data_IF_504297795439
#
_entry.id   IF_504297795439
#
_cell.length_a   1.000
_cell.length_b   1.000
_cell.length_c   1.000
_cell.angle_alpha   90.00
_cell.angle_beta   90.00
_cell.angle_gamma   90.00
#
_symmetry.space_group_name_H-M   'P 1'
#
loop_
_entity.id
_entity.type
_entity.pdbx_description
1 polymer ?
#
# COMPACT_ATOMS: atom_id res chain seq x y z
N UNK A 1 -21.50 2.92 -12.55
CA UNK A 1 -20.54 2.13 -11.17
C UNK A 1 -19.80 1.87 -11.34
N UNK A 2 -18.72 2.56 -10.40
CA UNK A 2 -17.08 2.30 -10.35
C UNK A 2 -16.69 0.88 -10.51
N UNK A 3 -15.45 0.80 -10.87
CA UNK A 3 -14.82 -0.05 -11.07
C UNK A 3 -13.01 -0.21 -11.16
N UNK A 4 -13.14 -1.04 -10.19
CA UNK A 4 -11.93 -1.54 -9.41
C UNK A 4 -10.93 -2.50 -9.93
N UNK A 5 -9.99 -2.34 -11.08
CA UNK A 5 -9.09 -3.42 -11.75
C UNK A 5 -8.22 -3.59 -10.09
N UNK A 6 -8.48 -4.89 -10.11
CA UNK A 6 -7.09 -5.42 -9.38
C UNK A 6 -6.60 -6.72 -9.47
N UNK A 7 -5.41 -6.82 -8.28
CA UNK A 7 -4.88 -8.39 -7.98
C UNK A 7 -4.55 -8.33 -6.85
N UNK A 8 -4.87 -9.89 -6.36
CA UNK A 8 -4.85 -10.08 -4.71
C UNK A 8 -3.32 -9.69 -4.43
N UNK A 9 -3.47 -9.32 -2.85
CA UNK A 9 -2.04 -8.84 -2.22
C UNK A 9 -1.10 -7.69 -3.35
N UNK A 10 -1.73 -6.96 -4.24
CA UNK A 10 -0.81 -5.79 -4.90
C UNK A 10 -1.46 -4.86 -4.41
N UNK A 11 -0.76 -3.48 -5.38
CA UNK A 11 -1.00 -2.03 -4.27
C UNK A 11 -2.88 -1.64 -4.72
N UNK A 12 -3.64 -2.72 -5.42
CA UNK A 12 -4.96 -2.45 -5.53
C UNK A 12 -5.39 -2.90 -4.02
N UNK A 13 -4.80 -3.06 -2.85
CA UNK A 13 -5.80 -4.08 -1.76
C UNK A 13 -5.84 -2.24 -0.96
N UNK A 14 -4.72 -1.43 -1.03
CA UNK A 14 -5.53 0.03 -0.33
C UNK A 14 -6.51 0.72 -0.87
N UNK A 15 -7.12 0.70 -2.56
CA UNK A 15 -8.01 1.52 -3.08
C UNK A 15 -9.21 0.22 -2.30
N UNK A 16 -8.69 -1.21 -2.26
CA UNK A 16 -10.10 -1.72 -2.21
C UNK A 16 -10.82 -1.69 -0.64
N UNK A 17 -9.67 -1.88 -0.16
CA UNK A 17 -10.31 -1.24 1.91
C UNK A 17 -10.47 0.20 1.81
N UNK A 18 -10.52 0.82 1.18
CA UNK A 18 -10.86 2.10 1.03
C UNK A 18 -12.11 1.78 1.07
N UNK A 19 -12.80 1.23 -0.59
CA UNK A 19 -13.96 1.42 -0.72
C UNK A 19 -14.84 0.77 -0.14
N UNK A 20 -14.55 -0.69 0.35
CA UNK A 20 -15.32 -1.15 1.75
C UNK A 20 -15.31 -0.75 2.96
N UNK A 21 -14.96 -0.11 3.56
CA UNK A 21 -14.72 0.83 4.45
C UNK A 21 -15.66 2.26 3.92
N UNK A 22 -15.62 2.46 3.33
CA UNK A 22 -16.42 3.82 3.21
C UNK A 22 -18.13 3.34 2.85
N UNK A 23 -17.91 1.98 2.23
CA UNK A 23 -19.34 1.40 2.09
C UNK A 23 -20.19 1.79 1.19
N UNK A 24 -19.00 2.17 0.29
CA UNK A 24 -19.73 3.18 -1.45
C UNK A 24 -19.77 1.70 -2.35
N UNK A 25 -20.71 1.52 -3.56
CA UNK A 25 -20.55 0.54 -4.46
C UNK A 25 -19.82 0.26 -5.42
N UNK A 26 -19.16 -0.63 -5.67
CA UNK A 26 -18.55 -0.70 -6.84
C UNK A 26 -18.47 -2.31 -7.30
N UNK A 27 -17.59 -2.09 -8.56
CA UNK A 27 -17.57 -4.06 -8.92
C UNK A 27 -15.68 -3.78 -8.99
N UNK A 28 -15.40 -5.36 -8.66
CA UNK A 28 -13.77 -5.64 -8.77
C UNK A 28 -13.88 -6.39 -9.95
N UNK A 29 -13.27 -6.11 -10.92
CA UNK A 29 -12.36 -6.58 -12.21
C UNK A 29 -10.72 -7.20 -11.86
N UNK A 30 -11.19 -8.41 -11.92
CA UNK A 30 -9.53 -9.15 -11.87
C UNK A 30 -8.84 -9.18 -13.09
N UNK A 31 -7.52 -8.46 -12.99
CA UNK A 31 -6.56 -8.35 -13.87
C UNK A 31 -5.47 -9.97 -13.66
N UNK A 32 -5.72 -10.52 -14.98
CA UNK A 32 -5.49 -12.18 -14.36
C UNK A 32 -3.67 -11.83 -14.97
N UNK A 33 -3.02 -11.52 -14.09
CA UNK A 33 -1.60 -11.63 -14.05
C UNK A 33 -1.05 -12.51 -14.87
N UNK A 34 -1.20 -13.97 -13.87
CA UNK A 34 -0.34 -15.29 -14.53
C UNK A 34 -0.57 -15.28 -16.14
N UNK A 35 -1.83 -14.56 -16.93
CA UNK A 35 -1.78 -14.36 -18.44
C UNK A 35 -1.56 -13.10 -18.77
N UNK A 36 -0.92 -12.53 -17.84
CA UNK A 36 -0.35 -10.97 -18.16
C UNK A 36 -0.87 -10.07 -19.13
N UNK A 37 -2.37 -9.73 -18.69
CA UNK A 37 -3.52 -9.45 -18.87
C UNK A 37 -3.55 -7.84 -18.58
N UNK A 38 -2.56 -7.83 -17.65
CA UNK A 38 -2.06 -6.01 -17.82
C UNK A 38 -1.13 -5.28 -18.52
N UNK A 39 -0.48 -6.27 -19.88
CA UNK A 39 -0.09 -6.13 -20.77
C UNK A 39 -0.72 -5.99 -22.38
N UNK A 40 -2.25 -6.46 -21.99
CA UNK A 40 -2.99 -6.79 -22.77
C UNK A 40 -3.47 -5.76 -23.67
N UNK A 41 -3.37 -5.21 -25.08
CA UNK A 41 -3.81 -4.31 -25.58
C UNK A 41 -5.00 -3.49 -24.96
N UNK A 42 -6.07 -3.89 -24.61
CA UNK A 42 -7.08 -3.77 -23.92
C UNK A 42 -7.33 -2.75 -22.35
N UNK A 43 -6.17 -3.84 -21.73
CA UNK A 43 -5.37 -2.85 -20.51
C UNK A 43 -4.68 -1.67 -20.52
N UNK A 44 -3.73 -1.78 -21.99
CA UNK A 44 -3.09 -0.89 -21.70
C UNK A 44 -3.55 0.86 -22.38
N UNK A 45 -4.90 0.81 -22.71
CA UNK A 45 -5.56 1.83 -22.96
C UNK A 45 -6.29 2.88 -21.65
N UNK A 46 -6.35 1.68 -20.09
CA UNK A 46 -6.36 1.98 -19.23
C UNK A 46 -5.37 2.70 -18.30
N UNK A 47 -4.06 2.11 -18.32
CA UNK A 47 -3.14 2.34 -18.06
C UNK A 47 -1.73 1.65 -18.93
N UNK A 48 -1.45 2.75 -19.78
CA UNK A 48 -0.56 2.52 -19.94
C UNK A 48 0.67 2.01 -19.85
N UNK A 49 1.23 1.96 -18.54
CA UNK A 49 2.36 1.52 -17.49
C UNK A 49 2.20 -0.19 -17.63
N UNK A 50 1.04 -0.77 -17.51
CA UNK A 50 0.62 -1.89 -17.17
C UNK A 50 0.69 -2.48 -16.22
N UNK A 51 0.36 -1.57 -15.27
CA UNK A 51 0.36 -1.61 -13.62
C UNK A 51 -1.12 -1.70 -13.04
N UNK A 52 -1.26 -2.31 -11.71
CA UNK A 52 -2.42 -2.19 -11.27
C UNK A 52 -2.35 -1.39 -9.60
N UNK A 53 -3.33 -0.73 -9.39
CA UNK A 53 -4.65 -0.65 -9.49
C UNK A 53 -5.14 0.27 -11.06
N UNK A 54 -6.21 -0.15 -11.38
CA UNK A 54 -7.02 1.23 -12.33
C UNK A 54 -8.06 1.44 -11.46
N UNK A 55 -9.37 2.47 -11.35
CA UNK A 55 -10.11 2.81 -10.94
C UNK A 55 -10.84 3.51 -12.53
N UNK A 56 -12.16 2.97 -12.54
CA UNK A 56 -13.02 3.34 -13.80
C UNK A 56 -13.98 3.89 -12.92
N UNK A 57 -14.55 5.28 -13.15
CA UNK A 57 -15.96 5.49 -12.41
C UNK A 57 -16.04 7.02 -13.57
N UNK A 58 -17.65 5.99 -14.05
CA UNK A 58 -18.44 6.78 -15.24
C UNK A 58 -17.18 7.01 -16.43
N UNK A 59 -16.49 7.92 -17.18
CA UNK A 59 -15.90 8.51 -17.62
C UNK A 59 -14.26 8.78 -17.87
N UNK A 60 -14.10 8.96 -15.84
CA UNK A 60 -13.19 9.01 -15.63
C UNK A 60 -12.40 7.43 -15.41
N UNK A 61 -10.98 7.44 -16.11
CA UNK A 61 -10.28 6.26 -15.79
C UNK A 61 -8.85 6.87 -15.24
N UNK A 62 -8.73 6.45 -13.84
CA UNK A 62 -7.59 6.50 -12.72
C UNK A 62 -6.80 5.78 -12.66
N UNK A 63 -5.16 5.86 -12.90
CA UNK A 63 -4.26 5.07 -12.32
C UNK A 63 -3.42 5.46 -11.33
N UNK A 64 -2.47 4.92 -10.64
CA UNK A 64 -1.63 5.55 -9.55
C UNK A 64 -2.68 5.45 -8.04
N UNK A 65 -2.12 4.53 -7.49
CA UNK A 65 -3.43 4.43 -6.14
C UNK A 65 -3.16 5.23 -5.41
N UNK A 66 -2.47 5.90 -4.90
CA UNK A 66 -2.42 7.04 -4.36
C UNK A 66 -3.24 8.13 -4.60
N UNK A 67 -3.03 8.21 -5.83
CA UNK A 67 -4.09 9.42 -6.95
C UNK A 67 -5.76 8.70 -6.87
N UNK A 68 -5.95 7.54 -6.99
CA UNK A 68 -7.29 6.35 -6.49
C UNK A 68 -7.83 7.20 -4.95
N UNK A 69 -6.71 6.96 -4.16
CA UNK A 69 -6.98 7.19 -2.75
C UNK A 69 -7.55 8.83 -2.28
N UNK A 70 -7.13 9.36 -2.97
CA UNK A 70 -7.26 10.64 -3.31
C UNK A 70 -8.79 11.06 -3.96
N UNK A 71 -8.81 11.14 -4.75
CA UNK A 71 -9.88 10.80 -5.76
C UNK A 71 -10.56 10.44 -4.56
N UNK A 72 -11.38 9.41 -4.00
CA UNK A 72 -12.19 8.96 -3.17
C UNK A 72 -12.44 9.42 -2.12
N UNK A 73 -11.25 10.04 -0.88
CA UNK A 73 -11.57 10.39 -0.18
C UNK A 73 -12.03 12.18 -0.12
N UNK A 74 -11.95 12.79 -1.52
CA UNK A 74 -12.22 14.15 -1.85
C UNK A 74 -13.61 13.84 -2.31
N UNK A 75 -13.84 13.21 -2.95
CA UNK A 75 -15.29 13.09 -3.66
C UNK A 75 -16.61 12.26 -2.93
N UNK A 76 -15.64 12.00 -1.63
CA UNK A 76 -16.74 11.64 0.17
C UNK A 76 -16.21 11.93 1.30
N UNK A 77 -15.81 13.31 0.93
CA UNK A 77 -15.36 14.00 2.28
C UNK A 77 -15.88 13.94 3.57
N UNK A 78 -17.53 13.53 3.43
CA UNK A 78 -18.72 13.33 4.62
C UNK A 78 -17.82 11.99 5.20
N UNK A 79 -17.04 11.21 4.73
CA UNK A 79 -17.06 9.72 5.11
C UNK A 79 -15.54 9.77 5.98
N UNK A 80 -14.79 10.85 5.94
CA UNK A 80 -13.93 11.55 7.49
C UNK A 80 -12.74 10.53 6.90
N UNK A 81 -12.04 9.89 6.21
CA UNK A 81 -10.83 9.18 5.62
C UNK A 81 -9.63 9.98 5.28
N UNK A 82 -10.05 10.90 5.09
CA UNK A 82 -9.37 12.49 5.12
C UNK A 82 -9.07 13.58 5.88
N UNK A 83 -7.96 14.10 6.33
CA UNK A 83 -8.25 15.86 7.16
C UNK A 83 -8.76 16.79 6.40
N UNK A 84 -9.78 17.56 6.69
CA UNK A 84 -10.12 18.62 5.46
C UNK A 84 -8.93 19.40 4.63
N UNK A 85 -9.56 19.91 3.38
CA UNK A 85 -8.30 20.57 2.85
C UNK A 85 -7.92 21.89 3.43
N UNK A 86 -7.00 22.40 3.36
CA UNK A 86 -6.33 23.81 3.63
C UNK A 86 -6.23 23.08 4.96
N UNK A 87 -6.21 22.28 6.01
CA UNK A 87 -5.75 21.96 7.15
C UNK A 87 -4.68 21.79 7.10
N UNK A 88 -3.64 22.48 8.52
CA UNK A 88 -2.55 21.42 8.85
C UNK A 88 -2.80 19.68 9.06
N UNK A 89 -3.38 19.38 9.61
CA UNK A 89 -3.65 18.26 9.54
C UNK A 89 -3.41 17.19 7.94
N UNK A 90 -4.37 18.15 6.82
CA UNK A 90 -4.25 17.50 5.27
C UNK A 90 -2.95 17.82 4.87
N UNK A 91 -2.01 18.77 5.26
CA UNK A 91 -0.37 19.18 5.22
C UNK A 91 0.42 17.43 5.78
N UNK A 92 -0.01 17.52 6.32
CA UNK A 92 0.32 16.33 7.06
C UNK A 92 -0.03 15.08 6.62
N UNK A 93 -0.93 14.84 6.48
CA UNK A 93 -1.76 13.81 5.42
C UNK A 93 -0.74 13.43 4.01
N UNK A 94 -0.62 14.77 3.39
CA UNK A 94 0.30 14.88 2.56
C UNK A 94 1.44 14.35 2.36
N UNK A 95 1.99 14.64 3.25
CA UNK A 95 3.61 14.60 3.13
C UNK A 95 3.77 13.55 3.88
N UNK A 96 2.59 12.32 4.50
CA UNK A 96 3.09 10.45 4.98
C UNK A 96 2.73 9.88 3.59
N UNK A 97 1.78 10.19 2.67
CA UNK A 97 0.99 9.81 1.69
C UNK A 97 2.28 10.24 0.54
N UNK A 98 2.29 11.07 0.30
CA UNK A 98 3.61 11.24 -1.09
C UNK A 98 5.25 10.56 -0.30
N UNK A 99 5.45 10.33 1.22
CA UNK A 99 6.63 9.24 1.68
C UNK A 99 6.19 8.35 1.49
N UNK A 100 5.24 7.76 1.46
CA UNK A 100 4.84 6.37 1.28
C UNK A 100 4.67 5.65 -0.34
N UNK A 101 4.06 7.12 -0.83
CA UNK A 101 4.31 6.78 -2.59
C UNK A 101 6.39 6.30 -3.04
N UNK A 102 6.36 7.65 -2.71
CA UNK A 102 7.72 7.75 -3.47
C UNK A 102 8.71 6.93 -2.77
N UNK A 103 8.88 6.57 -1.64
CA UNK A 103 10.00 6.28 -0.89
C UNK A 103 9.75 4.87 -0.44
N UNK A 104 8.91 4.82 0.12
CA UNK A 104 8.84 3.52 0.66
C UNK A 104 8.50 2.27 -0.25
N UNK A 105 7.38 2.47 -1.15
CA UNK A 105 6.73 1.53 -2.28
C UNK A 105 7.70 1.23 -3.46
N UNK A 106 8.68 2.43 -3.87
CA UNK A 106 9.63 2.11 -4.45
C UNK A 106 10.33 0.94 -4.13
N UNK A 107 10.75 1.32 -2.75
CA UNK A 107 12.04 0.40 -2.25
C UNK A 107 11.53 -1.72 -1.90
N UNK A 108 10.03 -1.14 -2.01
CA UNK A 108 10.20 -2.80 -1.53
C UNK A 108 9.41 -3.47 -2.70
N UNK A 109 8.87 -2.10 -3.70
CA UNK A 109 9.26 -2.77 -5.37
C UNK A 109 10.87 -3.41 -6.04
N UNK A 110 12.10 -2.57 -5.51
CA UNK A 110 13.27 -2.78 -5.71
C UNK A 110 13.28 -4.09 -5.25
N UNK A 111 13.06 -4.06 -3.58
CA UNK A 111 12.98 -5.81 -3.34
C UNK A 111 12.56 -7.26 -3.87
N UNK A 112 11.29 -6.92 -4.54
CA UNK A 112 10.62 -7.66 -4.95
C UNK A 112 11.00 -7.82 -6.08
N UNK A 113 11.17 -6.71 -7.55
CA UNK A 113 11.95 -6.94 -8.44
C UNK A 113 12.36 -6.31 -8.79
N UNK A 114 13.99 -6.99 -8.07
CA UNK A 114 15.43 -6.03 -8.28
C UNK A 114 16.07 -6.48 -9.89
N UNK A 115 15.36 -7.80 -10.96
CA UNK A 115 15.69 -7.66 -12.23
C UNK A 115 15.42 -6.13 -12.98
N UNK A 116 14.36 -5.67 -12.55
CA UNK A 116 14.31 -4.26 -13.29
C UNK A 116 14.76 -2.97 -13.05
N UNK A 117 15.63 -3.93 -11.70
CA UNK A 117 17.21 -2.43 -11.64
C UNK A 117 18.70 -2.79 -12.23
N UNK A 118 18.42 -3.89 -12.21
CA UNK A 118 19.90 -4.73 -12.71
C UNK A 118 19.72 -5.49 -13.77
N UNK A 119 21.12 -5.17 -14.56
CA UNK A 119 21.02 -6.03 -16.06
C UNK A 119 22.24 -7.46 -15.57
N UNK A 120 22.70 -7.50 -14.25
CA UNK A 120 23.50 -8.68 -13.53
C UNK A 120 22.59 -9.93 -13.58
N UNK A 121 23.25 -10.53 -13.89
CA UNK A 121 22.60 -12.33 -13.56
C UNK A 121 23.26 -12.84 -12.49
N UNK A 122 24.57 -12.81 -11.90
CA UNK A 122 25.12 -12.94 -10.74
C UNK A 122 24.22 -12.77 -9.55
N UNK A 123 23.98 -13.89 -9.20
CA UNK A 123 22.79 -14.26 -7.96
C UNK A 123 23.27 -13.41 -6.65
N UNK A 124 25.12 -13.48 -6.35
CA UNK A 124 25.63 -13.02 -5.51
C UNK A 124 25.57 -10.95 -5.44
N UNK A 125 25.40 -10.69 -6.55
CA UNK A 125 25.27 -9.67 -6.76
C UNK A 125 23.99 -8.84 -6.35
N UNK A 126 22.95 -9.98 -7.25
CA UNK A 126 21.62 -9.60 -6.84
C UNK A 126 21.02 -9.74 -5.17
N UNK A 127 21.41 -10.28 -4.69
CA UNK A 127 21.38 -10.43 -3.26
C UNK A 127 21.66 -9.64 -2.29
N UNK A 128 22.70 -9.01 -2.59
CA UNK A 128 23.53 -7.72 -2.25
C UNK A 128 22.00 -6.70 -2.46
N UNK A 129 21.95 -6.65 -3.64
CA UNK A 129 21.33 -5.32 -4.00
C UNK A 129 19.47 -5.74 -2.82
N UNK A 130 19.28 -6.95 -2.65
CA UNK A 130 18.14 -7.32 -1.54
C UNK A 130 18.56 -6.65 -0.39
N UNK A 131 19.60 -7.32 -0.02
CA UNK A 131 20.27 -7.27 1.94
C UNK A 131 20.31 -5.57 1.44
N UNK A 132 20.73 -4.64 1.16
CA UNK A 132 20.86 -3.44 1.02
C UNK A 132 19.48 -2.71 1.19
N UNK A 133 18.49 -3.25 -0.19
CA UNK A 133 17.05 -2.92 0.19
C UNK A 133 16.87 -2.76 1.23
N UNK A 134 16.84 -4.36 1.99
CA UNK A 134 15.98 -4.60 3.01
C UNK A 134 16.18 -3.45 4.40
N UNK A 135 17.84 -3.10 4.40
CA UNK A 135 18.09 -2.45 5.04
C UNK A 135 17.75 -0.71 5.44
N UNK A 136 17.45 -0.52 4.36
CA UNK A 136 16.88 0.87 3.66
C UNK A 136 15.23 0.31 4.41
N UNK A 137 14.67 -0.34 3.45
CA UNK A 137 13.03 -0.56 4.24
C UNK A 137 12.99 -1.12 6.08
N UNK A 138 13.95 -1.48 6.44
CA UNK A 138 14.14 -1.06 7.85
C UNK A 138 13.88 0.30 8.24
N UNK A 139 15.18 1.11 7.83
CA UNK A 139 15.20 2.12 8.65
C UNK A 139 13.77 3.21 8.40
N UNK A 140 13.20 2.95 6.85
CA UNK A 140 12.06 3.04 6.93
C UNK A 140 10.18 2.61 8.06
N UNK A 141 10.57 1.37 7.96
CA UNK A 141 9.46 0.68 8.90
C UNK A 141 9.81 1.27 10.54
N UNK A 142 11.16 1.65 10.87
CA UNK A 142 11.31 2.59 12.05
C UNK A 142 10.94 4.30 11.71
N UNK A 143 10.75 4.41 10.85
CA UNK A 143 10.09 6.02 10.60
C UNK A 143 8.50 5.85 10.65
N UNK A 144 7.99 5.00 10.12
CA UNK A 144 6.32 4.86 10.86
C UNK A 144 5.93 4.20 11.77
N UNK A 145 6.62 3.19 12.50
CA UNK A 145 6.75 2.80 13.81
C UNK A 145 6.92 4.38 14.93
N UNK A 146 7.85 5.24 14.35
CA UNK A 146 8.06 6.22 15.42
C UNK A 146 6.98 7.64 15.16
N UNK A 147 6.15 7.23 14.02
CA UNK A 147 5.29 8.36 13.58
C UNK A 147 3.85 7.53 14.46
N UNK A 148 3.68 6.51 14.42
CA UNK A 148 2.58 5.88 15.40
C UNK A 148 2.78 5.75 16.96
N UNK A 149 4.42 6.44 17.48
CA UNK A 149 3.79 6.33 18.47
C UNK A 149 4.06 7.70 18.92
N UNK A 150 4.06 8.62 18.41
CA UNK A 150 4.15 9.91 18.44
C UNK A 150 3.06 10.81 17.88
N UNK A 151 1.93 10.16 17.42
CA UNK A 151 0.83 10.33 16.88
C UNK A 151 -0.45 10.51 17.98
N UNK A 152 -0.35 10.42 18.88
CA UNK A 152 -1.13 10.20 20.26
C UNK A 152 -2.40 9.83 20.27
N UNK A 153 -2.75 8.79 19.21
CA UNK A 153 -3.31 7.76 19.31
C UNK A 153 -3.70 6.42 18.38
N UNK A 154 -4.69 5.96 18.21
CA UNK A 154 -3.74 4.34 17.69
C UNK A 154 -3.77 4.41 16.11
N UNK A 155 -3.27 5.44 15.67
CA UNK A 155 -3.59 5.73 14.19
C UNK A 155 -2.43 6.82 13.56
N UNK A 156 -1.84 6.77 12.18
CA UNK A 156 -1.15 7.28 11.66
C UNK A 156 -1.11 8.97 12.36
N UNK A 157 -2.58 9.53 12.38
CA UNK A 157 -2.56 11.06 12.57
C UNK A 157 -3.82 10.96 13.77
N UNK A 158 -3.49 9.88 14.62
CA UNK A 158 -3.80 10.43 15.95
C UNK A 158 -5.39 9.72 16.59
N UNK A 159 -6.49 10.08 16.91
CA UNK A 159 -7.46 9.11 17.09
C UNK A 159 -8.33 8.91 15.71
N UNK A 160 -8.12 9.71 14.27
CA UNK A 160 -8.85 9.17 13.20
C UNK A 160 -8.06 8.30 12.75
N UNK A 161 -8.53 7.46 11.85
CA UNK A 161 -8.42 6.26 10.94
C UNK A 161 -8.89 6.80 9.87
N UNK A 162 -8.07 6.95 8.83
CA UNK A 162 -8.21 6.83 7.62
C UNK A 162 -7.40 6.49 6.24
N UNK A 163 -6.97 6.99 5.50
CA UNK A 163 -6.18 6.55 3.94
C UNK A 163 -4.92 6.15 4.04
N UNK A 164 -4.41 7.07 5.19
CA UNK A 164 -3.20 6.70 5.66
C UNK A 164 -2.57 5.45 6.40
N UNK A 165 -3.48 5.16 7.10
CA UNK A 165 -3.55 3.57 7.71
C UNK A 165 -3.68 2.51 6.59
N UNK A 166 -4.83 2.59 6.00
CA UNK A 166 -5.11 1.91 4.75
C UNK A 166 -3.97 1.34 3.98
N UNK A 167 -3.41 2.80 3.47
CA UNK A 167 -2.07 2.35 2.84
C UNK A 167 -0.69 2.04 3.83
N UNK A 168 -0.54 2.62 4.63
CA UNK A 168 0.73 1.74 5.32
C UNK A 168 0.33 0.46 5.79
N UNK A 169 -0.84 0.02 6.20
CA UNK A 169 -0.69 -1.64 6.44
C UNK A 169 -0.62 -2.05 5.29
N UNK A 170 -0.93 -1.84 3.93
CA UNK A 170 -0.26 -2.82 2.78
C UNK A 170 1.00 -2.51 2.49
N UNK A 171 1.35 -1.43 2.97
CA UNK A 171 3.06 -2.04 2.40
C UNK A 171 3.98 -2.55 3.72
N UNK A 172 3.22 -2.09 4.67
CA UNK A 172 3.70 -3.34 6.07
C UNK A 172 3.42 -4.80 6.08
N UNK A 173 2.20 -5.23 5.18
CA UNK A 173 1.82 -6.30 5.22
C UNK A 173 3.34 -6.84 3.87
N UNK A 174 3.73 -6.18 3.27
CA UNK A 174 4.89 -6.68 1.72
C UNK A 174 5.96 -6.88 2.53
N UNK A 175 6.01 -6.39 3.60
CA UNK A 175 7.41 -7.29 4.54
C UNK A 175 7.48 -8.50 5.09
N UNK A 176 6.30 -9.14 5.41
CA UNK A 176 6.09 -10.22 5.78
C UNK A 176 6.73 -11.50 5.12
N UNK A 177 6.65 -11.36 4.02
CA UNK A 177 7.34 -12.59 2.99
C UNK A 177 8.97 -12.26 2.55
N UNK A 178 9.81 -11.17 3.24
CA UNK A 178 10.95 -10.77 3.13
C UNK A 178 12.02 -12.25 3.75
N UNK A 179 12.81 -12.68 2.97
CA UNK A 179 13.82 -13.86 2.96
C UNK A 179 14.95 -13.80 4.06
N UNK A 180 14.88 -14.26 4.76
CA UNK A 180 16.31 -14.70 5.66
C UNK A 180 15.86 -13.96 6.91
N UNK A 181 16.46 -14.25 8.17
CA UNK A 181 16.33 -13.50 9.38
C UNK A 181 17.31 -12.82 9.51
N UNK A 182 16.96 -11.41 9.93
CA UNK A 182 17.82 -10.21 10.29
C UNK A 182 18.52 -10.44 10.76
N UNK A 183 20.00 -9.90 11.23
CA UNK A 183 21.12 -9.99 11.30
C UNK A 183 20.90 -9.23 12.83
N UNK A 184 21.56 -10.13 14.07
CA UNK A 184 21.05 -9.46 15.58
C UNK A 184 21.04 -7.93 15.76
N UNK A 185 21.64 -7.04 14.74
CA UNK A 185 21.93 -5.62 14.88
C UNK A 185 21.01 -4.94 13.71
N UNK A 186 20.29 -5.67 12.96
CA UNK A 186 19.15 -4.97 12.35
C UNK A 186 18.05 -4.74 12.85
N UNK A 187 17.59 -3.78 12.49
CA UNK A 187 15.80 -3.56 12.90
C UNK A 187 15.06 -4.98 12.22
N UNK A 188 14.17 -5.00 12.85
CA UNK A 188 13.03 -6.44 12.52
C UNK A 188 12.62 -5.88 11.11
N UNK A 189 12.23 -7.03 10.13
CA UNK A 189 12.17 -6.70 8.66
C UNK A 189 10.70 -6.65 8.65
N UNK A 190 9.99 -7.72 9.75
CA UNK A 190 8.54 -7.58 9.20
C UNK A 190 7.99 -6.82 10.20
N UNK A 191 6.84 -5.83 9.53
CA UNK A 191 6.55 -5.02 10.44
C UNK A 191 5.87 -5.58 11.76
N UNK A 192 5.40 -6.43 11.39
CA UNK A 192 4.29 -7.00 12.94
C UNK A 192 5.51 -7.07 14.00
N UNK A 193 6.96 -6.99 13.58
CA UNK A 193 7.78 -7.72 14.91
C UNK A 193 8.18 -6.22 15.46
N UNK A 194 7.34 -4.88 15.58
CA UNK A 194 7.92 -3.62 16.02
C UNK A 194 6.39 -3.07 16.79
N UNK A 195 7.21 -2.56 18.05
CA UNK A 195 6.43 -2.36 19.18
C UNK A 195 5.35 -1.93 18.46
N UNK A 196 4.90 -0.66 17.65
CA UNK A 196 3.85 -0.06 17.62
C UNK A 196 2.86 -0.20 16.06
N UNK A 197 3.93 -1.03 14.97
CA UNK A 197 3.29 -1.39 13.80
C UNK A 197 2.85 -2.82 14.45
N UNK A 198 3.54 -3.57 15.24
CA UNK A 198 2.65 -4.80 15.15
C UNK A 198 1.42 -4.42 15.67
N UNK A 199 0.84 -3.93 16.96
CA UNK A 199 -0.19 -4.03 17.17
C UNK A 199 -1.27 -3.07 16.38
N UNK A 200 -0.37 -2.21 15.48
CA UNK A 200 -1.10 -1.01 14.77
C UNK A 200 -1.99 -2.11 13.63
N UNK A 201 -1.00 -3.46 12.89
CA UNK A 201 -0.98 -4.45 11.88
C UNK A 201 -2.45 -5.55 12.49
N UNK A 202 -2.55 -5.02 13.53
CA UNK A 202 -3.35 -6.23 14.25
C UNK A 202 -4.80 -5.45 14.57
N UNK A 203 -4.66 -4.40 14.81
CA UNK A 203 -5.69 -3.32 14.86
C UNK A 203 -6.71 -3.05 13.23
N UNK A 204 -5.78 -3.08 12.19
CA UNK A 204 -6.31 -3.09 11.04
C UNK A 204 -6.75 -4.74 10.64
N UNK A 205 -5.67 -5.80 11.31
CA UNK A 205 -6.92 -7.01 10.46
C UNK A 205 -7.98 -6.99 11.76
N UNK A 206 -8.67 -6.59 12.91
CA UNK A 206 -9.78 -6.70 13.28
C UNK A 206 -10.56 -5.95 12.97
N UNK A 207 -10.76 -4.87 11.91
CA UNK A 207 -11.68 -4.48 11.17
C UNK A 207 -12.15 -5.00 9.73
N UNK A 208 -13.49 -5.32 9.99
CA UNK A 208 -14.64 -5.59 9.06
C UNK A 208 -14.53 -5.96 7.43
N UNK A 209 -14.36 -4.80 7.37
CA UNK A 209 -13.98 -4.02 6.09
C UNK A 209 -12.58 -5.01 5.54
N UNK A 210 -11.76 -4.40 6.13
CA UNK A 210 -10.43 -5.54 6.11
C UNK A 210 -10.33 -6.88 6.11
N UNK A 211 -11.26 -7.54 6.98
CA UNK A 211 -11.44 -8.56 7.01
C UNK A 211 -12.39 -9.16 5.35
N UNK A 212 -13.09 -8.38 5.01
CA UNK A 212 -14.04 -8.76 4.00
C UNK A 212 -13.27 -8.57 2.83
N UNK A 213 -12.36 -8.10 2.73
CA UNK A 213 -11.23 -7.79 1.94
C UNK A 213 -10.13 -8.85 1.73
N UNK A 214 -9.85 -9.10 2.95
CA UNK A 214 -8.49 -10.18 2.99
C UNK A 214 -9.65 -11.60 2.14
N UNK A 215 -10.21 -11.55 3.23
CA UNK A 215 -11.23 -13.31 2.67
C UNK A 215 -11.75 -13.22 0.75
N UNK A 216 -12.52 -11.57 0.84
CA UNK A 216 -12.35 -11.78 -1.14
C UNK A 216 -11.01 -11.61 -1.71
N UNK A 217 -10.17 -11.62 -1.68
CA UNK A 217 -8.86 -11.48 -2.19
C UNK A 217 -8.01 -13.01 -1.69
N UNK A 218 -8.91 -13.56 -0.79
CA UNK A 218 -8.11 -15.13 -0.86
C UNK A 218 -6.24 -15.33 -0.11
N UNK A 219 -6.17 -14.12 0.84
CA UNK A 219 -5.00 -13.44 1.57
C UNK A 219 -5.24 -14.24 2.90
N UNK A 220 -3.94 -14.56 3.39
CA UNK A 220 -3.57 -14.97 5.01
C UNK A 220 -2.94 -13.96 5.92
#
# INVERSE_FOLDING_TARGET
>A
MMQLHYFPSNASLTPHILLEEMGVPFELKLVDRANNAQKSPEYLKLNPNGLIPVLVDGDLVLYETAAICLHLVDSYPDKGFAPAVGTRARAEFYKWLMWMTNTMQPSLIMYFYTDRYTTSTDAAEVARIKAKTQERIGAMLKQLNDQLAASGGPWMLGDSFGVLDIYAFMLCRWTRVFEGAPPATQPARDAAAWPHLGPFMQRMLERPAVQRVIAKEGLK
#
